data_IF_397136952022
#
_entry.id   IF_397136952022
#
_cell.length_a   1.000
_cell.length_b   1.000
_cell.length_c   1.000
_cell.angle_alpha   90.00
_cell.angle_beta   90.00
_cell.angle_gamma   90.00
#
_symmetry.space_group_name_H-M   'P 1'
#
loop_
_entity.id
_entity.type
_entity.pdbx_description
1 polymer ?
#
# COMPACT_ATOMS: atom_id res chain seq x y z
N UNK A 1 36.32 -44.83 11.69
CA UNK A 1 35.07 -43.55 11.90
C UNK A 1 34.01 -43.64 12.81
N UNK A 2 33.51 -43.25 14.04
CA UNK A 2 32.32 -43.63 14.83
C UNK A 2 31.16 -43.13 14.11
N UNK A 3 30.14 -44.06 14.58
CA UNK A 3 29.02 -43.36 14.30
C UNK A 3 28.62 -41.87 15.04
N UNK A 4 28.97 -41.94 15.74
CA UNK A 4 29.11 -39.97 16.78
C UNK A 4 29.43 -39.44 15.61
N UNK A 5 30.73 -39.38 14.66
CA UNK A 5 31.24 -38.04 13.97
C UNK A 5 29.66 -37.91 12.69
N UNK A 6 29.25 -39.11 12.41
CA UNK A 6 28.40 -39.14 11.21
C UNK A 6 26.62 -38.54 12.20
N UNK A 7 26.71 -38.60 12.93
CA UNK A 7 25.37 -37.99 13.87
C UNK A 7 25.07 -36.79 13.92
N UNK A 8 26.89 -35.83 14.44
CA UNK A 8 27.01 -34.69 14.77
C UNK A 8 27.06 -34.60 13.17
N UNK A 9 27.10 -34.79 12.16
CA UNK A 9 27.31 -34.39 10.59
C UNK A 9 25.95 -33.90 10.51
N UNK A 10 25.04 -34.88 10.68
CA UNK A 10 23.62 -34.81 10.51
C UNK A 10 22.72 -33.88 11.01
N UNK A 11 23.09 -33.60 12.45
CA UNK A 11 22.48 -32.57 13.25
C UNK A 11 23.36 -31.38 12.42
N UNK A 12 24.25 -31.36 12.32
CA UNK A 12 24.51 -29.55 11.39
C UNK A 12 24.37 -29.56 10.16
N UNK A 13 23.79 -30.65 9.01
CA UNK A 13 23.07 -30.28 8.19
C UNK A 13 21.87 -29.93 8.17
N UNK A 14 21.11 -30.78 9.50
CA UNK A 14 19.96 -30.70 9.41
C UNK A 14 19.95 -29.29 10.22
N UNK A 15 20.47 -28.51 11.11
CA UNK A 15 20.29 -27.09 11.66
C UNK A 15 20.62 -26.27 10.36
N UNK A 16 21.53 -26.38 9.71
CA UNK A 16 21.73 -25.38 8.25
C UNK A 16 20.27 -25.35 7.19
N UNK A 17 19.91 -26.54 7.30
CA UNK A 17 18.63 -26.81 6.49
C UNK A 17 17.69 -25.67 6.84
N UNK A 18 17.09 -26.15 8.36
CA UNK A 18 16.25 -25.51 8.72
C UNK A 18 16.65 -24.02 9.21
N UNK A 19 18.10 -23.24 9.52
CA UNK A 19 18.30 -21.73 9.19
C UNK A 19 18.02 -21.01 7.85
N UNK A 20 18.38 -22.37 6.88
CA UNK A 20 18.18 -21.75 5.18
C UNK A 20 16.31 -21.45 4.81
N UNK A 21 16.00 -22.49 5.12
CA UNK A 21 14.15 -22.23 5.06
C UNK A 21 13.77 -21.18 6.12
N UNK A 22 14.33 -20.94 7.23
CA UNK A 22 13.63 -19.87 8.09
C UNK A 22 14.16 -18.68 7.40
N UNK A 23 15.56 -18.20 6.91
CA UNK A 23 15.76 -17.04 5.78
C UNK A 23 15.21 -16.76 4.87
N UNK A 24 14.88 -18.21 3.69
CA UNK A 24 13.92 -18.25 2.72
C UNK A 24 12.13 -17.63 2.94
N UNK A 25 11.42 -17.79 4.21
CA UNK A 25 10.56 -17.81 4.56
C UNK A 25 10.19 -16.26 4.88
N UNK A 26 11.13 -15.97 5.70
CA UNK A 26 11.30 -14.11 6.11
C UNK A 26 11.43 -13.19 4.82
N UNK A 27 12.44 -13.96 3.91
CA UNK A 27 12.99 -12.62 2.88
C UNK A 27 11.61 -13.08 1.76
N UNK A 28 10.94 -14.30 1.55
CA UNK A 28 9.44 -13.98 0.71
C UNK A 28 8.51 -13.34 1.48
N UNK A 29 8.68 -13.49 2.43
CA UNK A 29 7.35 -12.42 3.42
C UNK A 29 7.80 -10.85 3.28
N UNK A 30 8.72 -10.81 3.22
CA UNK A 30 9.46 -9.37 2.70
C UNK A 30 9.54 -8.87 1.21
N UNK A 31 9.66 -9.71 0.44
CA UNK A 31 9.30 -9.29 -0.91
C UNK A 31 7.21 -9.10 -1.28
N UNK A 32 6.88 -9.88 -0.75
CA UNK A 32 5.52 -9.86 -0.83
C UNK A 32 4.84 -8.89 -0.12
N UNK A 33 5.21 -8.81 0.94
CA UNK A 33 4.77 -6.57 1.72
C UNK A 33 5.59 -5.63 0.49
N UNK A 34 6.43 -6.18 0.12
CA UNK A 34 6.75 -5.07 -0.88
C UNK A 34 5.79 -5.38 -1.98
N UNK A 35 5.81 -6.15 -2.42
CA UNK A 35 4.63 -6.29 -3.82
C UNK A 35 3.51 -5.71 -3.75
N UNK A 36 2.55 -6.13 -2.03
CA UNK A 36 1.86 -5.40 -1.56
C UNK A 36 1.47 -3.94 -1.70
N UNK A 37 2.36 -3.52 -1.10
CA UNK A 37 2.14 -1.72 -0.60
C UNK A 37 2.27 -1.30 -1.81
N UNK A 38 3.47 -2.04 -3.00
CA UNK A 38 3.72 -0.80 -4.90
C UNK A 38 2.21 -1.35 -5.20
N UNK A 39 1.73 -2.46 -4.77
CA UNK A 39 0.29 -2.66 -5.78
C UNK A 39 -0.90 -1.32 -5.21
N UNK A 40 -0.72 -1.41 -4.08
CA UNK A 40 -1.79 -0.36 -3.18
C UNK A 40 -1.42 0.93 -3.84
N UNK A 41 -0.43 1.27 -3.51
CA UNK A 41 0.65 2.53 -3.66
C UNK A 41 0.39 2.89 -4.99
N UNK A 42 0.97 2.02 -6.47
CA UNK A 42 0.12 2.30 -7.41
C UNK A 42 -0.88 2.61 -8.23
N UNK A 43 -1.60 1.67 -7.70
CA UNK A 43 -3.39 2.40 -7.96
C UNK A 43 -3.46 3.12 -7.45
N UNK A 44 -3.50 3.54 -6.13
CA UNK A 44 -3.86 5.00 -5.26
C UNK A 44 -3.74 6.48 -6.33
N UNK A 45 -2.02 5.95 -6.41
CA UNK A 45 -0.92 7.31 -7.41
C UNK A 45 -1.15 7.72 -8.50
N UNK A 46 -1.29 6.49 -9.75
CA UNK A 46 -2.20 6.49 -10.64
C UNK A 46 -3.35 7.02 -10.89
N UNK A 47 -4.60 6.47 -9.97
CA UNK A 47 -5.39 7.49 -10.01
C UNK A 47 -5.66 9.20 -9.93
N UNK A 48 -5.03 9.17 -8.86
CA UNK A 48 -4.67 10.80 -8.33
C UNK A 48 -3.62 11.63 -9.05
N UNK A 49 -3.16 10.60 -10.20
CA UNK A 49 -2.05 11.66 -11.35
C UNK A 49 -0.55 11.71 -10.08
N UNK A 50 -0.36 10.74 -8.83
CA UNK A 50 0.94 10.81 -8.48
C UNK A 50 0.89 11.17 -6.73
N UNK A 51 2.06 10.95 -6.59
CA UNK A 51 1.86 10.93 -5.00
C UNK A 51 1.21 12.51 -4.39
N UNK A 52 1.92 13.32 -4.94
CA UNK A 52 1.40 14.89 -4.89
C UNK A 52 -0.46 14.87 -4.91
N UNK A 53 -0.88 14.50 -5.94
CA UNK A 53 -2.29 14.61 -6.01
C UNK A 53 -3.56 13.60 -5.24
N UNK A 54 -2.19 12.22 -4.93
CA UNK A 54 -2.76 11.53 -3.62
C UNK A 54 -2.85 12.53 -2.38
N UNK A 55 -1.62 13.01 -1.73
CA UNK A 55 -1.89 13.62 -0.55
C UNK A 55 -2.55 15.00 -0.50
N UNK A 56 -2.84 15.65 -1.54
CA UNK A 56 -4.11 16.84 -1.86
C UNK A 56 -5.43 15.97 -1.39
N UNK A 57 -5.63 15.07 -2.29
CA UNK A 57 -7.23 14.26 -1.57
C UNK A 57 -6.90 14.18 -0.26
N UNK A 58 -5.99 13.26 0.08
CA UNK A 58 -6.33 13.51 1.90
C UNK A 58 -6.15 14.12 2.56
N UNK A 59 -5.64 15.53 1.96
CA UNK A 59 -6.03 16.36 3.39
C UNK A 59 -7.08 17.33 2.61
N UNK A 60 -7.51 17.53 1.53
CA UNK A 60 -9.05 17.66 1.37
C UNK A 60 -10.23 16.98 2.00
N UNK A 61 -9.93 15.59 1.96
CA UNK A 61 -11.72 14.66 2.31
C UNK A 61 -11.13 14.61 3.40
N UNK A 62 -10.01 14.32 4.28
CA UNK A 62 -10.19 14.31 5.80
C UNK A 62 -9.39 14.87 6.67
N UNK A 63 -9.20 16.74 6.17
CA UNK A 63 -8.62 17.91 6.75
C UNK A 63 -7.17 17.56 7.63
N UNK A 64 -6.68 16.87 6.96
CA UNK A 64 -4.74 17.00 6.79
C UNK A 64 -4.04 18.07 6.52
N UNK A 65 -3.62 18.78 7.07
CA UNK A 65 -2.75 20.01 5.92
C UNK A 65 -1.34 19.19 6.20
N UNK A 66 -1.30 19.02 4.94
CA UNK A 66 0.45 18.63 4.32
C UNK A 66 0.65 17.06 5.14
N UNK A 67 -0.45 16.27 4.78
CA UNK A 67 0.13 14.88 5.21
C UNK A 67 1.13 14.33 4.78
N UNK A 68 2.25 13.58 5.90
CA UNK A 68 2.77 13.12 5.35
C UNK A 68 2.69 11.52 5.67
N UNK A 69 3.07 10.88 4.72
CA UNK A 69 2.11 9.52 4.09
C UNK A 69 3.08 8.60 4.03
N UNK A 70 2.93 7.35 5.28
CA UNK A 70 3.75 6.36 5.77
C UNK A 70 3.41 5.02 5.56
N UNK A 71 3.93 4.03 4.39
CA UNK A 71 3.65 2.71 3.94
C UNK A 71 4.03 1.66 4.63
N UNK A 72 3.45 0.81 5.10
CA UNK A 72 3.58 -0.17 6.22
C UNK A 72 2.96 -1.70 5.33
N UNK A 73 2.97 -2.99 5.91
CA UNK A 73 2.34 -3.75 5.24
C UNK A 73 3.04 -5.23 6.15
N UNK A 74 1.83 -6.48 6.14
CA UNK A 74 2.50 -7.52 6.48
C UNK A 74 1.73 -8.71 5.63
N UNK A 75 2.32 -9.69 5.91
CA UNK A 75 1.64 -10.59 5.46
C UNK A 75 0.10 -11.38 6.45
N UNK A 76 -0.59 -11.45 5.80
CA UNK A 76 -2.13 -12.05 6.46
C UNK A 76 -2.30 -13.26 6.55
N UNK A 77 -1.56 -13.73 5.22
CA UNK A 77 -2.13 -15.19 4.51
C UNK A 77 -0.75 -15.70 3.96
N UNK A 78 0.16 -16.36 3.74
CA UNK A 78 1.18 -16.66 3.31
C UNK A 78 0.58 -17.68 2.08
N UNK A 79 -0.60 -18.64 2.61
CA UNK A 79 -1.17 -19.56 1.91
C UNK A 79 -2.30 -18.61 0.60
N UNK A 80 -2.87 -17.82 1.10
CA UNK A 80 -3.47 -17.35 -0.03
C UNK A 80 -2.70 -15.88 -1.08
N UNK A 81 -1.63 -15.60 -0.35
CA UNK A 81 -0.59 -14.64 -1.24
C UNK A 81 -1.32 -13.23 -0.40
N UNK A 82 -1.70 -13.00 0.52
CA UNK A 82 -2.56 -11.98 0.94
C UNK A 82 -1.58 -11.28 1.78
N UNK A 83 -1.63 -9.71 1.49
CA UNK A 83 -0.70 -8.90 2.22
C UNK A 83 -1.83 -7.67 3.05
N UNK A 84 -1.94 -7.47 4.19
CA UNK A 84 -2.12 -6.46 4.43
C UNK A 84 -1.78 -5.04 4.15
N UNK A 85 -2.22 -3.66 3.80
CA UNK A 85 -1.38 -2.70 3.36
C UNK A 85 -1.78 -1.23 4.33
N UNK A 86 -1.28 -0.75 5.12
CA UNK A 86 -1.31 0.59 6.33
C UNK A 86 -0.57 1.68 5.14
N UNK A 87 -1.51 2.35 5.03
CA UNK A 87 -1.09 3.95 4.89
C UNK A 87 -1.54 4.59 6.49
N UNK A 88 -0.66 5.57 6.57
CA UNK A 88 -0.45 6.17 7.53
C UNK A 88 -0.33 7.50 6.99
N UNK A 89 -1.32 9.02 7.08
CA UNK A 89 -0.78 10.01 7.12
C UNK A 89 -1.63 10.89 7.80
N UNK A 90 0.32 11.51 8.57
CA UNK A 90 0.35 12.22 9.57
C UNK A 90 0.28 13.95 8.95
N UNK A 91 -0.87 14.81 9.57
CA UNK A 91 -0.69 16.34 9.45
C UNK A 91 -1.07 17.02 10.79
N UNK A 92 -0.86 18.25 10.25
CA UNK A 92 -1.51 19.50 11.42
C UNK A 92 -3.05 19.06 11.01
N UNK A 93 -3.54 18.51 12.18
CA UNK A 93 -4.80 17.84 12.10
C UNK A 93 -5.33 16.51 12.70
N UNK A 94 -3.97 15.39 12.90
CA UNK A 94 -3.74 14.47 13.89
C UNK A 94 -3.62 13.33 12.35
N UNK A 95 -3.59 12.47 13.11
CA UNK A 95 -3.68 10.86 11.83
C UNK A 95 -4.68 9.92 11.68
N UNK A 96 -4.46 9.66 10.39
CA UNK A 96 -5.47 8.67 9.96
C UNK A 96 -5.25 7.76 9.18
N UNK A 97 -5.24 6.72 9.53
CA UNK A 97 -5.03 4.70 8.78
C UNK A 97 -5.67 4.89 8.37
N UNK A 98 -5.49 4.19 6.82
CA UNK A 98 -6.33 3.85 5.74
C UNK A 98 -5.68 2.11 5.88
N UNK A 99 -6.17 0.93 5.80
CA UNK A 99 -5.99 -0.57 5.40
C UNK A 99 -6.60 -0.90 4.58
N UNK A 100 -5.88 -1.71 3.60
CA UNK A 100 -6.17 -2.57 2.57
C UNK A 100 -6.15 -3.94 2.68
N UNK A 101 -6.68 -5.02 2.36
CA UNK A 101 -5.96 -6.29 1.89
C UNK A 101 -5.97 -6.40 0.49
N UNK A 102 -4.68 -7.15 0.22
CA UNK A 102 -3.84 -7.07 -1.43
C UNK A 102 -3.87 -8.84 -1.43
N UNK A 103 -4.51 -9.04 -2.21
CA UNK A 103 -4.25 -10.46 -3.04
C UNK A 103 -3.01 -10.47 -3.94
N UNK A 104 -2.10 -10.81 -3.66
CA UNK A 104 -1.18 -10.84 -4.51
C UNK A 104 -1.23 -11.24 -5.61
N UNK A 105 -2.03 -12.85 -5.62
CA UNK A 105 -2.31 -13.33 -6.62
C UNK A 105 -3.78 -13.14 -7.58
N UNK A 106 -4.62 -13.13 -6.72
CA UNK A 106 -5.81 -12.63 -7.00
C UNK A 106 -5.43 -11.28 -8.14
N UNK A 107 -4.75 -10.51 -7.23
CA UNK A 107 -4.90 -8.70 -7.78
C UNK A 107 -6.05 -8.02 -6.94
N UNK A 108 -7.08 -8.74 -6.08
CA UNK A 108 -8.27 -8.21 -5.27
C UNK A 108 -7.85 -6.94 -4.28
N UNK A 109 -7.56 -5.96 -4.21
CA UNK A 109 -7.91 -4.74 -3.33
C UNK A 109 -9.09 -4.64 -2.60
N UNK A 110 -9.09 -5.07 -1.34
CA UNK A 110 -10.39 -4.52 -0.50
C UNK A 110 -10.01 -3.62 0.42
N UNK A 111 -10.98 -2.58 0.68
CA UNK A 111 -10.24 -1.84 2.11
C UNK A 111 -11.18 -2.39 3.57
N UNK A 112 -10.36 -2.11 4.63
CA UNK A 112 -10.63 -2.84 5.64
C UNK A 112 -11.09 -2.07 6.64
N UNK A 113 -10.98 -0.50 6.53
CA UNK A 113 -11.91 0.41 7.34
C UNK A 113 -12.40 1.04 6.12
N UNK A 114 -13.63 2.22 7.03
CA UNK A 114 -14.14 3.60 6.40
C UNK A 114 -13.17 4.53 5.58
N UNK A 115 -12.05 4.71 6.30
CA UNK A 115 -11.17 5.89 5.34
C UNK A 115 -10.59 4.57 4.59
N UNK A 116 -10.35 4.11 4.15
CA UNK A 116 -9.45 3.50 3.06
C UNK A 116 -10.81 2.99 2.35
N UNK A 117 -11.94 2.57 2.11
CA UNK A 117 -13.04 2.52 1.23
C UNK A 117 -13.76 3.75 0.59
N UNK A 118 -13.55 4.65 1.78
CA UNK A 118 -13.39 6.78 1.70
C UNK A 118 -12.72 6.55 0.57
N UNK A 119 -11.24 6.46 0.75
CA UNK A 119 -9.85 7.01 -0.19
C UNK A 119 -10.10 6.38 -1.62
N UNK A 120 -10.84 5.15 -1.37
CA UNK A 120 -10.50 3.91 -2.46
C UNK A 120 -11.67 4.64 -3.67
N UNK A 121 -13.04 5.14 -3.28
CA UNK A 121 -13.65 5.80 -4.31
C UNK A 121 -13.74 7.08 -4.17
N UNK A 122 -13.00 8.09 -3.59
CA UNK A 122 -12.68 9.18 -4.25
C UNK A 122 -11.31 9.28 -5.10
N UNK A 123 -10.40 8.19 -5.11
CA UNK A 123 -9.10 7.65 -5.82
C UNK A 123 -10.12 7.64 -7.23
N UNK A 124 -11.15 6.52 -7.82
CA UNK A 124 -11.82 6.05 -8.68
C UNK A 124 -12.19 7.03 -9.14
N UNK A 125 -13.56 7.98 -8.22
CA UNK A 125 -13.81 9.30 -9.13
C UNK A 125 -13.02 10.12 -9.60
N UNK A 126 -11.79 10.12 -8.80
CA UNK A 126 -10.88 11.41 -9.63
C UNK A 126 -10.74 11.03 -11.12
N UNK A 127 -10.35 9.28 -11.76
CA UNK A 127 -9.64 8.34 -12.38
C UNK A 127 -11.05 8.51 -13.44
N UNK A 128 -11.86 7.99 -13.21
CA UNK A 128 -13.03 8.79 -13.58
C UNK A 128 -13.53 10.21 -14.11
N UNK A 129 -13.36 10.89 -13.77
CA UNK A 129 -13.05 12.47 -14.43
C UNK A 129 -13.97 13.17 -13.95
N UNK A 130 -14.99 12.28 -13.12
CA UNK A 130 -16.06 13.66 -11.94
C UNK A 130 -14.98 14.02 -10.72
N UNK A 131 -14.17 14.57 -11.06
CA UNK A 131 -13.46 15.72 -10.22
C UNK A 131 -14.65 17.24 -10.07
N UNK A 132 -14.53 17.65 -9.34
CA UNK A 132 -15.10 18.82 -8.86
C UNK A 132 -14.62 19.82 -10.01
N UNK A 133 -15.55 20.24 -10.79
CA UNK A 133 -15.93 21.10 -12.28
C UNK A 133 -14.95 22.38 -11.67
N UNK A 134 -13.98 22.30 -12.65
CA UNK A 134 -12.93 24.11 -12.27
C UNK A 134 -13.74 25.24 -12.55
N UNK A 135 -13.75 26.07 -11.67
CA UNK A 135 -14.57 27.18 -12.13
C UNK A 135 -14.37 27.74 -13.14
N UNK A 136 -16.00 27.80 -14.18
CA UNK A 136 -15.71 28.44 -15.50
C UNK A 136 -15.24 29.83 -15.54
N UNK A 137 -14.31 29.96 -16.20
CA UNK A 137 -13.25 31.55 -16.46
C UNK A 137 -14.35 32.20 -16.95
N UNK A 138 -14.51 33.69 -15.95
CA UNK A 138 -16.01 34.45 -16.32
C UNK A 138 -15.24 34.90 -18.22
N UNK A 139 -16.45 35.21 -18.50
CA UNK A 139 -16.79 35.39 -19.79
C UNK A 139 -15.81 36.22 -20.03
N UNK A 140 -14.87 36.58 -20.98
CA UNK A 140 -13.83 37.35 -21.33
C UNK A 140 -15.00 38.58 -21.74
N UNK A 141 -14.79 40.02 -21.49
CA UNK A 141 -15.58 41.03 -21.61
C UNK A 141 -14.73 41.54 -23.36
N UNK A 142 -15.47 40.75 -24.39
CA UNK A 142 -14.31 42.04 -25.34
C UNK A 142 -15.30 43.34 -25.59
N UNK A 143 -14.04 44.55 -24.97
CA UNK A 143 -13.79 45.92 -25.68
C UNK A 143 -13.86 45.57 -26.41
N UNK A 144 -15.03 46.30 -27.43
CA UNK A 144 -14.78 46.46 -28.71
C UNK A 144 -14.40 48.63 -28.59
N UNK A 145 -13.74 48.94 -29.80
CA UNK A 145 -13.46 50.04 -29.76
C UNK A 145 -14.08 50.99 -30.11
#
# INVERSE_FOLDING_TARGET
>A
MGSWSRNLLLLGLVALALGASAYLSRSYARGDVRRGVRAVRGHLETACGGEAGLRRLIAERFGLARPRLTWRGRVVSDFYGVVEVDLVAEGSGGSRTFVWEMGLVSGDLAPRNEAAAALLRAAEALAQGDGPAAPAAPPATRSNP
#
